data_IF_238264502767
#
_entry.id   IF_238264502767
#
_cell.length_a   1.000
_cell.length_b   1.000
_cell.length_c   1.000
_cell.angle_alpha   90.00
_cell.angle_beta   90.00
_cell.angle_gamma   90.00
#
_symmetry.space_group_name_H-M   'P 1'
#
loop_
_entity.id
_entity.type
_entity.pdbx_description
1 polymer ?
#
# COMPACT_ATOMS: atom_id res chain seq x y z
N UNK A 1 -61.16 13.93 -81.61
CA UNK A 1 -62.03 13.06 -81.82
C UNK A 1 -63.13 12.58 -80.41
N UNK A 2 -64.42 13.31 -80.69
CA UNK A 2 -65.86 12.72 -80.06
C UNK A 2 -65.51 11.58 -79.27
N UNK A 3 -66.98 11.12 -78.21
CA UNK A 3 -68.01 12.11 -77.87
C UNK A 3 -68.54 11.17 -76.84
N UNK A 4 -69.15 11.76 -75.75
CA UNK A 4 -70.63 11.95 -76.04
C UNK A 4 -71.14 10.39 -74.87
N UNK A 5 -71.83 10.03 -74.26
CA UNK A 5 -73.04 10.62 -73.20
C UNK A 5 -73.41 10.27 -72.27
N UNK A 6 -73.62 10.63 -71.15
CA UNK A 6 -75.04 10.90 -70.27
C UNK A 6 -75.75 9.72 -70.29
N UNK A 7 -76.29 9.61 -68.41
CA UNK A 7 -77.50 9.03 -67.88
C UNK A 7 -77.73 8.95 -66.80
N UNK A 8 -77.70 9.16 -66.04
CA UNK A 8 -78.78 9.68 -64.72
C UNK A 8 -79.33 8.98 -64.12
N UNK A 9 -79.50 9.34 -62.94
CA UNK A 9 -80.66 8.57 -61.61
C UNK A 9 -80.35 7.39 -61.06
N UNK A 10 -80.00 7.56 -59.82
CA UNK A 10 -81.29 7.90 -58.66
C UNK A 10 -81.07 6.85 -57.51
N UNK A 11 -80.78 6.72 -56.62
CA UNK A 11 -80.83 6.32 -55.43
C UNK A 11 -80.03 6.38 -53.58
N UNK A 12 -81.37 7.01 -52.83
CA UNK A 12 -80.93 7.19 -51.70
C UNK A 12 -80.24 5.84 -50.87
N UNK A 13 -79.26 5.73 -50.36
CA UNK A 13 -79.16 4.41 -48.86
C UNK A 13 -78.14 5.69 -48.09
N UNK A 14 -78.64 5.41 -46.86
CA UNK A 14 -77.63 5.77 -46.01
C UNK A 14 -76.53 5.04 -45.46
N UNK A 15 -75.20 5.76 -45.12
CA UNK A 15 -73.73 5.22 -44.96
C UNK A 15 -74.05 4.88 -43.19
N UNK A 16 -73.09 4.32 -43.01
CA UNK A 16 -72.45 4.21 -41.42
C UNK A 16 -71.01 4.73 -41.25
N UNK A 17 -71.63 5.06 -39.73
CA UNK A 17 -70.93 6.06 -39.45
C UNK A 17 -68.82 5.63 -38.97
N UNK A 18 -68.43 6.83 -39.39
CA UNK A 18 -67.09 6.51 -38.90
C UNK A 18 -66.98 6.41 -37.49
N UNK A 19 -66.50 5.47 -37.12
CA UNK A 19 -65.94 5.12 -34.97
C UNK A 19 -64.28 5.74 -35.42
N UNK A 20 -64.27 6.83 -35.02
CA UNK A 20 -62.73 7.51 -34.84
C UNK A 20 -62.21 6.48 -33.88
N UNK A 21 -61.56 5.17 -34.02
CA UNK A 21 -60.62 4.90 -32.94
C UNK A 21 -59.62 5.72 -32.63
N UNK A 22 -59.37 6.37 -31.73
CA UNK A 22 -58.81 7.20 -30.68
C UNK A 22 -57.53 6.27 -30.15
N UNK A 23 -56.23 5.92 -31.03
CA UNK A 23 -55.63 5.33 -30.04
C UNK A 23 -54.93 6.14 -29.02
N UNK A 24 -54.95 6.01 -27.62
CA UNK A 24 -54.48 6.03 -26.57
C UNK A 24 -53.10 5.75 -26.33
N UNK A 25 -52.15 6.41 -26.71
CA UNK A 25 -50.65 6.15 -26.76
C UNK A 25 -50.20 6.20 -25.03
N UNK A 26 -50.45 5.31 -24.32
CA UNK A 26 -49.94 5.12 -22.57
C UNK A 26 -48.72 4.73 -22.81
N UNK A 27 -47.98 6.51 -22.76
CA UNK A 27 -47.05 6.43 -21.91
C UNK A 27 -46.37 5.71 -20.80
N UNK A 28 -46.23 4.62 -20.53
CA UNK A 28 -45.38 4.36 -19.46
C UNK A 28 -44.17 4.36 -18.92
N UNK A 29 -44.26 5.27 -17.77
CA UNK A 29 -43.55 5.91 -17.13
C UNK A 29 -42.97 5.06 -16.39
N UNK A 30 -42.02 4.22 -17.02
CA UNK A 30 -40.98 3.74 -15.74
C UNK A 30 -40.03 4.40 -14.69
N UNK A 31 -40.66 4.08 -13.75
CA UNK A 31 -39.70 4.83 -12.64
C UNK A 31 -38.13 4.70 -13.07
N UNK A 32 -37.35 5.25 -13.64
CA UNK A 32 -36.17 5.46 -13.53
C UNK A 32 -35.31 4.93 -12.32
N UNK A 33 -35.29 3.43 -11.71
CA UNK A 33 -34.80 3.40 -10.19
C UNK A 33 -33.47 3.82 -10.42
N UNK A 34 -33.37 4.99 -9.39
CA UNK A 34 -32.49 5.75 -8.39
C UNK A 34 -31.54 4.83 -8.40
N UNK A 35 -30.30 4.76 -8.93
CA UNK A 35 -28.84 3.71 -8.87
C UNK A 35 -28.83 4.27 -7.57
N UNK A 36 -28.56 3.64 -6.30
CA UNK A 36 -27.98 3.76 -4.94
C UNK A 36 -27.12 4.71 -4.80
N UNK A 37 -27.42 6.00 -4.65
CA UNK A 37 -26.07 7.47 -5.03
C UNK A 37 -24.78 6.71 -3.63
N UNK A 38 -23.74 6.39 -4.50
CA UNK A 38 -22.29 5.98 -3.67
C UNK A 38 -22.28 6.95 -2.59
N UNK A 39 -22.71 6.32 -1.21
CA UNK A 39 -22.24 6.93 -0.25
C UNK A 39 -20.97 7.74 0.22
N UNK A 40 -20.96 8.81 1.08
CA UNK A 40 -19.50 9.62 1.46
C UNK A 40 -18.83 8.17 2.52
N UNK A 41 -17.49 8.21 2.57
CA UNK A 41 -16.66 7.35 2.85
C UNK A 41 -16.08 7.86 4.13
N UNK A 42 -16.32 7.56 5.39
CA UNK A 42 -15.54 8.27 6.68
C UNK A 42 -14.30 7.46 7.01
N UNK A 43 -13.17 7.85 7.70
CA UNK A 43 -12.57 7.20 8.44
C UNK A 43 -11.66 7.83 9.63
N UNK A 44 -11.95 7.91 10.37
CA UNK A 44 -11.85 8.99 11.91
C UNK A 44 -12.82 10.21 11.71
N UNK A 45 -11.87 11.30 11.43
CA UNK A 45 -13.59 12.37 11.25
C UNK A 45 -12.69 12.73 9.98
N UNK A 46 -11.98 12.13 9.31
CA UNK A 46 -11.93 12.29 7.24
C UNK A 46 -13.46 11.84 7.03
N UNK A 47 -14.41 12.45 6.45
CA UNK A 47 -14.99 12.20 5.56
C UNK A 47 -15.40 12.70 4.04
N UNK A 48 -15.45 12.41 3.33
CA UNK A 48 -15.40 12.75 1.86
C UNK A 48 -16.78 12.21 0.88
N UNK A 49 -17.49 13.07 0.89
CA UNK A 49 -18.31 12.60 -0.31
C UNK A 49 -17.89 12.35 -1.88
N UNK A 50 -18.50 11.62 -2.87
CA UNK A 50 -18.45 11.23 -4.29
C UNK A 50 -17.52 12.35 -4.67
N UNK A 51 -16.33 11.85 -5.33
CA UNK A 51 -15.82 12.65 -6.09
C UNK A 51 -15.01 13.74 -5.33
N UNK A 52 -15.07 13.50 -4.24
CA UNK A 52 -13.94 14.90 -2.99
C UNK A 52 -13.08 13.60 -2.04
N UNK A 53 -12.34 15.02 -2.01
CA UNK A 53 -11.10 14.58 -0.97
C UNK A 53 -11.48 15.14 0.57
N UNK A 54 -11.07 14.49 1.43
CA UNK A 54 -11.06 15.09 2.83
C UNK A 54 -9.71 14.90 3.57
N UNK A 55 -9.80 15.60 4.82
CA UNK A 55 -8.53 15.22 5.63
C UNK A 55 -9.18 15.33 7.05
N UNK A 56 -8.86 14.37 8.56
CA UNK A 56 -8.66 14.75 9.59
C UNK A 56 -7.92 13.92 10.07
N UNK A 57 -8.12 13.21 11.23
CA UNK A 57 -7.46 12.47 12.37
C UNK A 57 -8.08 11.06 12.58
N UNK A 58 -7.27 9.70 12.90
CA UNK A 58 -8.02 8.87 14.00
C UNK A 58 -7.50 9.20 15.00
N UNK A 59 -8.33 9.49 15.37
CA UNK A 59 -8.02 10.06 17.06
C UNK A 59 -7.65 8.63 17.73
N UNK A 60 -6.23 8.52 18.51
CA UNK A 60 -6.10 7.22 19.48
C UNK A 60 -6.61 7.58 20.92
N UNK A 61 -7.39 7.26 21.31
CA UNK A 61 -7.98 7.93 22.50
C UNK A 61 -6.73 7.67 24.11
N UNK A 62 -6.30 8.28 24.96
CA UNK A 62 -5.95 8.35 26.20
C UNK A 62 -6.09 6.88 26.57
N UNK A 63 -4.90 6.01 27.02
CA UNK A 63 -5.21 4.48 27.92
C UNK A 63 -4.04 4.99 29.23
N UNK A 64 -3.46 3.58 29.19
CA UNK A 64 -2.47 3.44 29.98
C UNK A 64 -1.17 4.81 29.82
N UNK A 65 -1.25 4.95 28.80
CA UNK A 65 -0.29 6.43 28.19
C UNK A 65 -1.14 7.36 27.37
N UNK A 66 -0.17 8.20 26.56
CA UNK A 66 -1.22 9.23 26.56
C UNK A 66 -1.95 9.35 24.87
N UNK A 67 -3.01 10.28 24.54
CA UNK A 67 -3.76 9.99 23.10
C UNK A 67 -2.58 10.64 21.85
N UNK A 68 -3.01 10.18 20.48
CA UNK A 68 -2.19 10.79 19.67
C UNK A 68 -3.16 10.58 18.72
N UNK A 69 -3.11 11.93 17.52
CA UNK A 69 -3.61 11.70 16.00
C UNK A 69 -3.06 11.59 15.06
N UNK A 70 -3.61 10.65 14.22
CA UNK A 70 -3.11 10.00 13.39
C UNK A 70 -3.51 10.67 11.78
N UNK A 71 -2.58 11.44 11.41
CA UNK A 71 -3.64 11.94 10.23
C UNK A 71 -3.39 10.93 8.99
N UNK A 72 -5.00 10.92 9.16
CA UNK A 72 -5.85 10.06 7.53
C UNK A 72 -6.24 11.28 6.92
N UNK A 73 -6.01 10.49 5.44
CA UNK A 73 -6.70 11.52 3.92
C UNK A 73 -7.65 10.29 3.57
N UNK A 74 -8.89 10.45 3.32
CA UNK A 74 -9.89 10.21 2.28
C UNK A 74 -9.77 10.80 1.22
N UNK A 75 -10.04 9.68 -0.41
CA UNK A 75 -10.09 10.24 -1.43
C UNK A 75 -11.50 9.67 -2.26
N UNK A 76 -12.71 9.93 -1.74
CA UNK A 76 -13.15 9.11 -2.50
C UNK A 76 -13.92 9.64 -4.07
N UNK A 77 -13.38 8.77 -4.88
CA UNK A 77 -13.04 8.75 -6.25
C UNK A 77 -14.76 9.14 -7.17
N UNK A 78 -14.84 9.51 -8.45
CA UNK A 78 -15.84 10.10 -8.58
C UNK A 78 -16.37 8.66 -9.23
N UNK A 79 -15.54 7.88 -9.29
CA UNK A 79 -16.58 6.21 -9.56
C UNK A 79 -16.45 5.02 -8.48
N UNK A 80 -17.38 3.97 -9.03
CA UNK A 80 -17.07 3.20 -8.07
C UNK A 80 -15.68 2.39 -8.07
N UNK A 81 -15.70 1.99 -7.42
CA UNK A 81 -14.63 0.77 -7.79
C UNK A 81 -13.90 0.09 -6.09
N UNK A 82 -12.60 -0.40 -5.74
CA UNK A 82 -12.58 -0.95 -4.29
C UNK A 82 -11.48 0.19 -3.78
N UNK A 83 -11.04 -0.36 -2.31
CA UNK A 83 -10.87 0.27 -1.23
C UNK A 83 -9.28 0.11 -1.55
N UNK A 84 -8.53 1.08 -1.53
CA UNK A 84 -6.83 1.27 -1.48
C UNK A 84 -6.08 1.40 -0.37
N UNK A 85 -5.34 0.90 0.97
CA UNK A 85 -4.86 1.93 2.22
C UNK A 85 -3.35 1.78 1.72
N UNK A 86 -2.85 3.48 1.30
CA UNK A 86 -1.91 3.82 1.62
C UNK A 86 -1.36 3.62 3.18
N UNK A 87 -0.14 3.03 3.33
CA UNK A 87 0.35 3.33 4.90
C UNK A 87 1.63 3.05 5.19
N UNK A 88 2.01 4.57 5.82
CA UNK A 88 3.12 4.65 5.91
C UNK A 88 4.06 5.30 7.43
N UNK A 89 5.12 5.31 7.96
CA UNK A 89 5.54 6.04 8.91
C UNK A 89 5.62 4.51 10.08
N UNK A 90 5.64 3.44 10.33
CA UNK A 90 5.14 2.82 11.14
C UNK A 90 6.24 3.22 11.84
N UNK A 91 7.70 3.28 11.35
CA UNK A 91 9.01 3.90 11.43
C UNK A 91 8.60 5.73 11.19
N UNK A 92 9.08 6.41 12.39
CA UNK A 92 8.54 8.16 12.01
C UNK A 92 9.66 8.60 11.47
N UNK A 93 11.06 7.63 11.32
CA UNK A 93 12.04 8.10 10.83
C UNK A 93 12.80 7.51 9.70
N UNK A 94 11.70 6.46 8.87
CA UNK A 94 12.04 6.25 7.08
C UNK A 94 11.30 7.46 6.57
N UNK A 95 11.66 8.56 5.97
CA UNK A 95 11.60 9.97 5.85
C UNK A 95 11.16 9.48 4.32
N UNK A 96 12.04 9.64 3.63
CA UNK A 96 11.42 9.00 2.12
C UNK A 96 10.34 8.35 1.49
N UNK A 97 9.51 7.14 2.64
CA UNK A 97 8.35 6.83 2.42
C UNK A 97 7.05 7.33 2.98
N UNK A 98 7.35 8.14 3.83
CA UNK A 98 6.63 9.39 4.46
C UNK A 98 6.22 10.15 3.53
N UNK A 99 7.28 10.90 3.17
CA UNK A 99 7.27 11.91 1.71
C UNK A 99 6.37 12.07 0.68
N UNK A 100 6.58 10.52 -0.25
CA UNK A 100 6.28 10.10 -1.17
C UNK A 100 4.57 9.68 -0.73
N UNK A 101 4.02 9.26 0.49
CA UNK A 101 2.50 8.71 0.87
C UNK A 101 2.02 10.36 0.79
N UNK A 102 2.69 11.31 1.29
CA UNK A 102 2.16 12.86 1.76
C UNK A 102 2.49 13.34 0.56
N UNK A 103 3.08 13.02 -0.80
CA UNK A 103 3.27 13.71 -1.85
C UNK A 103 1.96 13.30 -3.11
N UNK A 104 1.64 11.84 -2.35
CA UNK A 104 0.36 11.39 -3.50
C UNK A 104 -1.15 11.79 -2.80
N UNK A 105 -0.90 12.85 -1.61
CA UNK A 105 -2.42 13.74 -1.28
C UNK A 105 -2.42 14.45 -2.09
N UNK A 106 -1.87 15.22 -3.19
CA UNK A 106 -1.57 16.74 -3.75
C UNK A 106 -2.26 15.56 -5.36
N UNK A 107 -1.31 14.93 -5.57
CA UNK A 107 -0.85 13.99 -7.45
C UNK A 107 -2.67 13.24 -7.31
N UNK A 108 -3.05 12.97 -6.56
CA UNK A 108 -4.22 11.97 -6.81
C UNK A 108 -5.42 12.76 -6.94
N UNK A 109 -6.26 12.95 -8.03
CA UNK A 109 -7.24 13.54 -8.43
C UNK A 109 -8.54 12.61 -8.00
N UNK A 110 -9.61 13.24 -7.23
CA UNK A 110 -11.00 12.35 -6.96
C UNK A 110 -11.48 12.17 -8.47
N UNK A 111 -11.58 12.85 -9.14
CA UNK A 111 -12.11 13.23 -10.74
C UNK A 111 -11.48 11.90 -11.64
N UNK A 112 -10.74 11.30 -11.46
CA UNK A 112 -9.81 10.33 -11.81
C UNK A 112 -10.22 8.78 -10.97
N UNK A 113 -10.02 8.97 -9.63
CA UNK A 113 -10.25 7.92 -9.06
C UNK A 113 -11.16 6.93 -9.41
N UNK A 114 -10.88 5.58 -9.58
CA UNK A 114 -12.15 4.26 -9.47
C UNK A 114 -12.10 3.47 -7.73
N UNK A 115 -12.93 4.05 -7.49
CA UNK A 115 -12.84 3.34 -5.87
C UNK A 115 -12.04 4.82 -4.97
N UNK A 116 -12.46 4.26 -4.14
CA UNK A 116 -11.94 5.25 -2.76
C UNK A 116 -10.20 4.81 -2.48
N UNK A 117 -9.42 5.86 -2.45
CA UNK A 117 -8.10 5.46 -1.65
C UNK A 117 -7.93 6.13 0.13
N UNK A 118 -7.67 5.62 1.05
CA UNK A 118 -7.02 5.80 2.28
C UNK A 118 -5.73 6.05 2.23
N UNK A 119 -5.10 7.35 2.76
CA UNK A 119 -3.86 7.46 2.78
C UNK A 119 -3.30 7.44 4.67
N UNK A 120 -2.36 7.04 5.12
CA UNK A 120 -1.94 7.46 5.86
C UNK A 120 -0.29 7.82 6.42
N UNK A 121 -0.06 8.95 6.15
CA UNK A 121 1.44 9.06 5.72
C UNK A 121 2.05 9.05 6.58
N UNK A 122 1.69 9.20 7.96
CA UNK A 122 2.68 8.76 8.95
C UNK A 122 1.74 8.60 10.15
N UNK A 123 2.33 7.13 10.66
CA UNK A 123 1.26 6.74 11.94
C UNK A 123 2.12 6.23 13.24
N UNK A 124 2.98 6.70 13.35
CA UNK A 124 3.77 7.14 14.54
C UNK A 124 4.29 8.26 14.34
N UNK A 125 3.41 9.38 14.96
CA UNK A 125 3.80 10.72 15.20
C UNK A 125 4.91 10.38 16.09
N UNK A 126 4.94 10.28 17.28
CA UNK A 126 5.75 10.43 18.51
C UNK A 126 7.28 10.09 17.60
N UNK A 127 7.70 9.08 17.35
CA UNK A 127 8.82 8.29 16.74
C UNK A 127 9.00 9.72 15.46
N UNK A 128 8.53 10.24 14.62
CA UNK A 128 8.77 11.22 13.72
C UNK A 128 8.97 12.36 14.21
N UNK A 129 8.39 13.18 15.34
CA UNK A 129 8.93 14.26 16.11
C UNK A 129 10.41 14.59 16.73
N UNK A 130 10.10 13.28 17.58
CA UNK A 130 11.42 12.98 18.35
C UNK A 130 12.55 12.46 17.99
N UNK A 131 12.33 12.48 16.27
CA UNK A 131 13.50 11.22 15.50
C UNK A 131 13.93 10.35 16.42
N UNK A 132 13.22 9.42 17.19
CA UNK A 132 13.59 8.31 17.67
C UNK A 132 13.33 7.15 16.57
N UNK A 133 14.51 6.31 15.83
CA UNK A 133 13.95 5.41 14.67
C UNK A 133 13.45 4.33 15.23
N UNK A 134 12.88 3.15 15.01
CA UNK A 134 12.40 1.75 15.15
C UNK A 134 11.37 1.87 16.04
N UNK A 135 11.62 2.72 16.70
CA UNK A 135 9.82 2.57 18.02
C UNK A 135 8.88 3.56 18.14
N UNK A 136 8.18 3.79 18.55
CA UNK A 136 7.34 4.61 19.86
C UNK A 136 7.86 4.99 20.90
N UNK A 137 8.44 5.95 21.34
CA UNK A 137 9.06 6.77 22.51
C UNK A 137 8.31 6.76 23.42
N UNK A 138 7.21 6.55 23.54
CA UNK A 138 6.04 6.60 24.70
C UNK A 138 6.05 5.26 25.19
N UNK A 139 6.21 4.63 24.57
CA UNK A 139 6.00 2.93 24.74
C UNK A 139 7.18 1.71 24.83
N UNK A 140 7.85 2.53 23.82
CA UNK A 140 9.36 1.33 23.39
C UNK A 140 9.18 0.09 22.42
N UNK A 141 7.46 0.40 21.60
CA UNK A 141 7.30 -0.86 21.09
C UNK A 141 7.37 -0.42 18.96
N UNK A 142 7.63 -0.89 18.44
CA UNK A 142 7.88 -0.95 17.07
C UNK A 142 6.23 -1.52 16.50
N UNK A 143 5.56 -0.39 15.85
CA UNK A 143 4.30 -0.10 15.65
C UNK A 143 4.10 -1.47 14.96
N UNK A 144 5.17 -2.00 13.88
CA UNK A 144 5.43 -2.93 12.87
C UNK A 144 5.39 -4.43 13.53
N UNK A 145 5.29 -4.67 14.76
CA UNK A 145 5.09 -5.92 15.80
C UNK A 145 4.07 -6.00 16.76
N UNK A 146 2.90 -5.05 16.16
CA UNK A 146 2.02 -4.84 17.61
C UNK A 146 0.17 -5.45 16.48
N UNK A 147 0.77 -5.11 15.70
CA UNK A 147 -0.74 -5.50 14.60
C UNK A 147 -1.26 -7.31 15.30
N UNK A 148 -2.49 -7.30 15.31
CA UNK A 148 -3.61 -6.29 15.25
C UNK A 148 -3.82 -5.02 16.35
N UNK A 149 -3.52 -5.19 17.34
CA UNK A 149 -3.40 -4.28 18.38
C UNK A 149 -4.85 -4.72 19.11
N UNK A 150 -4.75 -3.83 19.90
CA UNK A 150 -4.99 -4.03 21.48
C UNK A 150 -6.38 -2.71 21.94
N UNK A 151 -7.45 -2.54 22.07
CA UNK A 151 -8.30 -1.63 22.66
C UNK A 151 -7.99 -0.58 23.87
N UNK A 152 -7.24 -1.33 24.78
CA UNK A 152 -6.60 -0.93 25.84
C UNK A 152 -5.44 -0.90 26.30
N UNK A 153 -4.62 -1.27 25.44
CA UNK A 153 -3.30 -1.33 25.60
C UNK A 153 -2.86 -0.13 25.23
N UNK A 154 -1.20 0.02 25.29
CA UNK A 154 -0.50 0.82 24.99
C UNK A 154 -1.01 1.80 23.99
N UNK A 155 -0.28 2.92 23.86
CA UNK A 155 -0.58 3.78 22.38
C UNK A 155 0.11 3.15 21.07
N UNK A 156 0.83 2.45 20.92
CA UNK A 156 1.35 1.56 19.51
C UNK A 156 0.16 0.55 19.51
N UNK A 157 -0.28 -0.04 20.50
CA UNK A 157 -1.24 -1.23 20.27
C UNK A 157 -2.70 -0.95 19.86
N UNK A 158 -2.91 0.57 20.67
CA UNK A 158 -4.25 1.48 20.23
C UNK A 158 -4.39 1.86 18.92
N UNK A 159 -3.31 2.31 18.61
CA UNK A 159 -3.23 2.87 17.14
C UNK A 159 -3.45 1.92 16.20
N UNK A 160 -2.15 0.75 16.90
CA UNK A 160 -2.74 -0.49 15.71
C UNK A 160 -3.57 -1.08 15.70
N UNK A 161 -4.57 -1.54 16.62
CA UNK A 161 -6.09 -1.69 16.77
C UNK A 161 -7.11 -0.57 16.04
N UNK A 162 -6.73 0.83 15.83
CA UNK A 162 -8.25 1.63 15.26
C UNK A 162 -7.68 1.34 13.99
N UNK A 163 -6.22 1.40 13.23
CA UNK A 163 -5.66 1.15 11.85
C UNK A 163 -6.23 -0.57 11.24
N UNK A 164 -6.54 -1.18 12.01
CA UNK A 164 -7.19 -2.52 11.74
C UNK A 164 -8.02 -2.80 11.64
N UNK A 165 -9.53 -1.86 12.44
CA UNK A 165 -10.69 -2.14 12.62
C UNK A 165 -11.08 -0.73 11.39
N UNK A 166 -10.67 0.48 11.60
CA UNK A 166 -11.08 1.48 10.35
C UNK A 166 -10.75 1.26 9.30
N UNK A 167 -9.42 0.64 8.68
CA UNK A 167 -8.65 0.49 7.52
C UNK A 167 -8.55 -0.77 7.49
N UNK A 168 -7.70 -1.72 7.63
CA UNK A 168 -7.63 -2.90 7.34
C UNK A 168 -9.19 -3.86 6.97
N UNK A 169 -9.91 -3.89 7.87
CA UNK A 169 -11.17 -4.04 7.99
C UNK A 169 -11.88 -3.73 6.52
N UNK A 170 -11.71 -2.76 6.55
CA UNK A 170 -12.93 -1.75 5.37
C UNK A 170 -11.96 -1.82 3.72
N UNK A 171 -10.22 -2.08 4.11
CA UNK A 171 -10.09 -1.94 2.46
C UNK A 171 -9.92 -3.07 1.69
N UNK A 172 -9.67 -3.48 0.36
CA UNK A 172 -9.70 -4.38 -0.56
C UNK A 172 -7.91 -4.71 -0.68
N UNK A 173 -7.50 -3.38 -0.74
CA UNK A 173 -5.79 -4.12 -0.96
C UNK A 173 -5.40 -2.43 -0.04
N UNK A 174 -3.67 -2.96 0.11
CA UNK A 174 -3.28 -2.18 1.16
C UNK A 174 -1.95 -2.22 0.39
N UNK A 175 -1.02 -1.28 0.81
CA UNK A 175 0.05 -1.29 0.30
C UNK A 175 1.07 -0.47 1.83
N UNK A 176 1.78 -1.26 2.41
CA UNK A 176 2.93 -0.63 3.90
C UNK A 176 4.14 -0.19 3.05
N UNK A 177 4.08 0.63 3.57
CA UNK A 177 5.70 1.52 3.12
C UNK A 177 6.66 1.64 3.88
N UNK A 178 8.03 1.09 3.76
CA UNK A 178 8.90 1.39 4.69
C UNK A 178 10.04 1.79 4.04
N UNK A 179 10.98 2.05 4.82
CA UNK A 179 12.46 2.62 3.96
C UNK A 179 13.30 2.79 5.27
N UNK A 180 14.61 2.94 4.39
CA UNK A 180 15.67 3.16 5.18
C UNK A 180 15.95 4.17 6.62
N UNK A 181 15.33 3.53 7.79
CA UNK A 181 15.57 3.93 9.15
C UNK A 181 17.09 4.71 9.26
N UNK A 182 17.33 5.46 10.15
CA UNK A 182 18.64 6.02 10.72
C UNK A 182 20.18 5.28 10.26
N UNK A 183 20.08 4.35 10.54
CA UNK A 183 21.32 3.08 10.71
C UNK A 183 20.68 2.04 9.11
N UNK A 184 19.90 2.35 8.65
CA UNK A 184 19.52 1.24 7.20
C UNK A 184 20.10 1.87 6.14
N UNK A 185 20.96 1.29 5.07
CA UNK A 185 21.45 1.10 3.72
C UNK A 185 20.59 0.30 2.65
N UNK A 186 19.44 0.47 2.25
CA UNK A 186 18.31 -0.39 1.17
C UNK A 186 18.54 -0.22 0.06
N UNK A 187 18.75 -1.00 -0.30
CA UNK A 187 18.12 -1.29 -2.16
C UNK A 187 17.06 -1.66 -2.11
N UNK A 188 16.15 -0.74 -2.81
CA UNK A 188 15.07 -0.61 -2.80
C UNK A 188 14.39 -2.24 -3.19
N UNK A 189 13.59 -2.98 -2.53
CA UNK A 189 13.39 -3.89 -2.59
C UNK A 189 11.48 -4.23 -1.96
N UNK A 190 10.75 -5.20 -2.33
CA UNK A 190 8.95 -5.87 -2.26
C UNK A 190 9.41 -6.67 -1.38
N UNK A 191 7.96 -6.79 -0.70
CA UNK A 191 7.80 -7.83 -0.22
C UNK A 191 6.41 -8.61 -0.93
N UNK A 192 6.62 -9.61 -0.77
CA UNK A 192 5.04 -10.35 -1.70
C UNK A 192 4.86 -11.77 -0.73
N UNK A 193 3.65 -12.01 -0.04
CA UNK A 193 3.23 -13.24 0.62
C UNK A 193 2.22 -14.08 0.14
N UNK A 194 3.04 -14.94 -0.33
CA UNK A 194 1.61 -16.12 -1.05
C UNK A 194 0.67 -16.57 0.14
N UNK A 195 -0.33 -16.60 -0.20
CA UNK A 195 -1.26 -17.27 1.47
C UNK A 195 -1.94 -18.53 0.72
N UNK A 196 -1.65 -18.93 -0.15
CA UNK A 196 -2.08 -20.14 -1.16
C UNK A 196 -3.91 -19.96 -1.40
N UNK A 197 -4.16 -19.02 -1.21
CA UNK A 197 -5.56 -18.09 -1.73
C UNK A 197 -5.14 -17.54 -2.94
N UNK A 198 -5.39 -18.56 -4.05
CA UNK A 198 -5.02 -18.28 -6.03
C UNK A 198 -6.08 -16.79 -6.08
N UNK A 199 -6.85 -16.14 -5.75
CA UNK A 199 -7.47 -14.91 -6.05
C UNK A 199 -6.63 -14.04 -5.47
N UNK A 200 -6.31 -13.93 -4.19
CA UNK A 200 -5.81 -13.28 -3.28
C UNK A 200 -4.18 -12.75 -3.73
N UNK A 201 -3.19 -14.43 -3.65
CA UNK A 201 -2.57 -14.35 -4.35
C UNK A 201 -2.13 -13.69 -5.82
N UNK A 202 -2.79 -13.82 -7.07
CA UNK A 202 -2.46 -13.14 -8.21
C UNK A 202 -2.96 -11.92 -7.71
N UNK A 203 -3.95 -10.88 -6.95
CA UNK A 203 -3.84 -9.44 -7.04
C UNK A 203 -2.72 -9.38 -6.70
N UNK A 204 -2.00 -9.70 -5.18
CA UNK A 204 -0.66 -8.98 -3.96
C UNK A 204 0.42 -9.55 -5.37
N UNK A 205 0.43 -11.02 -6.12
CA UNK A 205 1.51 -10.50 -6.95
C UNK A 205 1.47 -9.46 -8.49
N UNK A 206 0.30 -8.96 -9.01
CA UNK A 206 0.00 -8.50 -9.94
C UNK A 206 0.39 -7.12 -9.15
N UNK A 207 -0.04 -6.48 -7.70
CA UNK A 207 0.22 -5.35 -7.47
C UNK A 207 1.97 -5.12 -7.18
N UNK A 208 2.69 -6.43 -6.64
CA UNK A 208 4.17 -5.79 -6.21
C UNK A 208 5.12 -5.52 -8.05
N UNK A 209 4.44 -6.74 -8.72
CA UNK A 209 4.78 -6.64 -9.79
C UNK A 209 4.62 -4.65 -10.61
N UNK A 210 3.69 -4.55 -10.79
CA UNK A 210 3.51 -3.39 -11.09
C UNK A 210 3.62 -1.95 -10.44
N UNK A 211 3.80 -2.40 -9.13
CA UNK A 211 4.94 -1.61 -8.14
C UNK A 211 6.51 -0.93 -8.85
N UNK A 212 6.65 -1.70 -9.65
CA UNK A 212 8.13 -1.89 -10.56
C UNK A 212 9.50 -2.17 -10.02
N UNK A 213 9.18 -2.20 -8.52
CA UNK A 213 10.42 -2.42 -8.01
C UNK A 213 11.22 -4.57 -8.17
N UNK A 214 12.82 -3.80 -8.70
CA UNK A 214 13.71 -5.39 -9.57
C UNK A 214 13.95 -6.43 -8.72
N UNK A 215 13.71 -6.01 -7.23
CA UNK A 215 14.04 -6.78 -5.82
C UNK A 215 12.86 -7.26 -4.95
N UNK A 216 12.74 -8.08 -4.96
CA UNK A 216 10.84 -9.29 -4.52
C UNK A 216 11.39 -9.80 -3.47
N UNK A 217 11.09 -10.09 -2.48
CA UNK A 217 11.34 -11.16 -1.23
C UNK A 217 10.35 -11.99 -1.54
N UNK A 218 10.33 -13.09 -1.32
CA UNK A 218 8.82 -14.22 -1.37
C UNK A 218 8.46 -14.39 0.20
N UNK A 219 8.00 -14.03 1.22
CA UNK A 219 7.65 -14.03 2.21
C UNK A 219 6.72 -15.37 2.89
N UNK A 220 7.06 -16.53 3.42
CA UNK A 220 6.11 -17.76 3.24
C UNK A 220 5.88 -17.68 4.59
N UNK A 221 6.51 -17.24 5.77
CA UNK A 221 6.36 -17.62 7.21
C UNK A 221 5.52 -16.66 7.83
N UNK A 222 4.18 -16.63 6.98
CA UNK A 222 3.43 -15.60 8.08
C UNK A 222 2.30 -16.48 8.45
N UNK A 223 1.54 -16.24 9.58
CA UNK A 223 0.46 -16.92 10.48
C UNK A 223 -0.67 -16.00 9.32
N UNK A 224 -1.40 -17.35 9.33
CA UNK A 224 -3.07 -17.36 9.04
C UNK A 224 -3.91 -17.31 10.04
N UNK A 225 -3.39 -17.12 11.19
CA UNK A 225 -4.09 -17.05 12.53
C UNK A 225 -4.29 -15.31 13.16
N UNK A 226 -5.38 -14.79 12.63
CA UNK A 226 -5.88 -13.23 12.63
C UNK A 226 -4.99 -13.07 14.10
N UNK A 227 -5.26 -13.48 15.02
CA UNK A 227 -4.28 -13.22 16.75
C UNK A 227 -2.87 -13.84 16.61
N UNK A 228 -2.03 -14.50 15.57
CA UNK A 228 -1.08 -14.09 15.28
C UNK A 228 -0.09 -13.54 15.05
N UNK A 229 -0.97 -12.51 14.10
CA UNK A 229 -0.20 -11.50 13.07
C UNK A 229 0.63 -10.24 13.85
N UNK A 230 1.35 -9.76 13.57
CA UNK A 230 2.20 -8.85 14.08
C UNK A 230 2.49 -7.70 13.44
N UNK A 231 2.29 -7.93 11.74
CA UNK A 231 2.82 -6.97 10.59
C UNK A 231 1.54 -6.37 10.31
N UNK A 232 1.68 -4.86 9.81
CA UNK A 232 0.48 -4.63 9.15
C UNK A 232 -0.03 -5.33 7.79
N UNK A 233 0.92 -5.49 6.83
CA UNK A 233 0.90 -6.57 5.71
C UNK A 233 0.06 -8.13 5.99
N UNK A 234 0.84 -8.70 7.36
CA UNK A 234 0.62 -9.88 7.28
C UNK A 234 -1.10 -10.14 8.49
N UNK A 235 -1.39 -9.10 8.97
CA UNK A 235 -2.41 -8.43 9.57
C UNK A 235 -3.58 -8.39 8.34
N UNK A 236 -3.16 -7.68 7.67
CA UNK A 236 -4.34 -7.55 5.89
C UNK A 236 -4.11 -8.90 5.47
N UNK A 237 -3.02 -9.49 5.11
CA UNK A 237 -3.64 -11.08 4.24
C UNK A 237 -4.18 -11.93 4.84
N UNK A 238 -4.03 -11.82 6.35
CA UNK A 238 -4.88 -13.16 7.18
C UNK A 238 -6.34 -12.86 6.75
N UNK A 239 -6.24 -11.48 6.95
CA UNK A 239 -7.48 -11.40 6.46
C UNK A 239 -8.50 -11.33 4.95
N UNK A 240 -7.76 -11.71 4.29
CA UNK A 240 -8.12 -11.74 2.65
C UNK A 240 -7.82 -10.85 2.09
N UNK A 241 -7.38 -9.42 2.69
CA UNK A 241 -6.63 -8.67 1.13
C UNK A 241 -5.37 -9.06 0.86
N UNK A 242 -5.40 -8.16 -0.24
CA UNK A 242 -4.34 -8.66 -1.12
C UNK A 242 -3.33 -7.16 -0.93
N UNK A 243 -2.15 -7.39 -0.28
CA UNK A 243 -1.17 -6.69 0.52
C UNK A 243 -0.05 -6.84 0.21
N UNK A 244 1.30 -5.65 0.00
CA UNK A 244 2.15 -5.69 -0.28
C UNK A 244 2.83 -4.95 0.60
N UNK A 245 4.66 -5.19 0.83
CA UNK A 245 5.06 -4.35 1.40
C UNK A 245 6.46 -3.60 0.66
N UNK A 246 6.74 -2.53 0.35
CA UNK A 246 7.34 -2.02 -0.26
C UNK A 246 8.75 -0.74 0.98
N UNK A 247 9.69 -1.14 0.08
CA UNK A 247 10.92 -0.76 0.92
C UNK A 247 11.75 -0.16 -0.25
N UNK A 248 12.38 1.74 0.34
CA UNK A 248 13.02 2.77 -0.15
C UNK A 248 13.79 3.55 0.57
N UNK A 249 14.85 3.60 0.28
CA UNK A 249 15.66 5.28 1.04
C UNK A 249 16.06 5.16 1.38
N UNK A 250 17.23 5.77 2.13
CA UNK A 250 18.54 5.80 2.89
C UNK A 250 18.48 6.30 4.05
N UNK A 251 19.15 5.90 4.95
CA UNK A 251 19.67 6.49 6.65
C UNK A 251 18.50 7.70 6.88
N UNK A 252 17.56 7.53 7.08
CA UNK A 252 16.91 8.73 7.44
C UNK A 252 16.97 9.87 6.31
N UNK A 253 17.12 9.94 5.38
CA UNK A 253 17.69 10.68 4.09
C UNK A 253 16.20 11.23 3.26
N UNK A 254 15.71 12.10 2.61
CA UNK A 254 14.88 12.46 1.55
C UNK A 254 15.53 12.51 0.07
N UNK A 255 15.87 11.85 -0.69
CA UNK A 255 16.09 11.41 -1.81
C UNK A 255 14.74 11.91 -3.10
N UNK A 256 15.05 12.72 -3.87
CA UNK A 256 14.10 12.40 -4.78
C UNK A 256 13.85 11.55 -5.78
N UNK A 257 14.63 10.77 -5.74
CA UNK A 257 14.51 9.52 -6.72
C UNK A 257 14.26 8.28 -5.75
N UNK A 258 14.30 8.26 -4.78
CA UNK A 258 13.63 6.86 -3.47
C UNK A 258 12.24 7.86 -3.83
N UNK A 259 12.22 9.00 -3.25
CA UNK A 259 10.93 9.07 -3.14
C UNK A 259 10.00 9.14 -4.87
N UNK A 260 10.15 9.34 -5.66
CA UNK A 260 9.81 9.34 -7.16
C UNK A 260 9.79 8.07 -7.44
N UNK A 261 10.32 6.89 -6.76
CA UNK A 261 10.60 5.49 -7.03
C UNK A 261 8.83 5.15 -6.70
N UNK A 262 8.89 5.45 -4.86
CA UNK A 262 7.84 4.92 -4.44
C UNK A 262 6.26 5.41 -4.76
N UNK A 263 6.37 6.75 -4.90
CA UNK A 263 4.98 7.70 -5.89
C UNK A 263 5.25 6.91 -7.44
N UNK A 264 5.74 6.69 -8.43
CA UNK A 264 5.61 6.46 -9.25
C UNK A 264 5.06 5.00 -9.14
N UNK A 265 5.62 4.08 -8.48
CA UNK A 265 5.35 2.52 -8.36
C UNK A 265 3.97 2.46 -7.78
N UNK A 266 3.33 3.33 -6.80
CA UNK A 266 2.03 3.84 -6.47
C UNK A 266 1.16 3.57 -8.03
N UNK A 267 1.38 4.48 -8.26
CA UNK A 267 0.43 5.14 -9.57
C UNK A 267 0.27 4.38 -10.14
N UNK A 268 1.58 3.22 -11.02
CA UNK A 268 1.62 2.15 -11.68
C UNK A 268 0.82 0.58 -11.36
N UNK A 269 0.49 0.67 -9.55
CA UNK A 269 -0.10 -0.27 -8.99
C UNK A 269 -1.34 0.10 -9.33
N UNK A 270 -1.93 1.51 -8.83
CA UNK A 270 -3.17 1.96 -9.23
C UNK A 270 -3.61 2.07 -10.93
N UNK A 271 -2.97 2.39 -11.44
CA UNK A 271 -3.47 1.55 -12.79
C UNK A 271 -3.63 0.18 -12.81
N UNK A 272 -2.42 -0.60 -12.62
CA UNK A 272 -3.13 -2.64 -12.21
C UNK A 272 -4.43 -2.51 -12.03
N UNK A 273 -4.64 -2.17 -11.03
CA UNK A 273 -5.93 -2.06 -9.87
C UNK A 273 -7.08 -1.50 -10.41
N UNK A 274 -6.87 -0.91 -11.88
CA UNK A 274 -7.91 -0.10 -12.87
C UNK A 274 -8.72 1.44 -11.96
N UNK A 275 -7.98 1.49 -10.50
CA UNK A 275 -8.23 2.52 -9.78
C UNK A 275 -7.73 3.78 -10.24
N UNK A 276 -7.08 4.38 -11.58
CA UNK A 276 -6.87 5.38 -12.20
C UNK A 276 -6.07 4.66 -13.95
N UNK A 277 -6.87 6.22 -14.72
CA UNK A 277 -6.76 5.55 -15.80
C UNK A 277 -5.10 5.20 -16.42
N UNK A 278 -5.02 4.65 -17.91
CA UNK A 278 -3.51 4.44 -18.39
C UNK A 278 -3.33 3.05 -18.04
N UNK A 279 -2.21 2.69 -18.75
CA UNK A 279 -1.44 1.36 -18.46
C UNK A 279 -0.66 1.39 -17.01
N UNK A 280 -0.24 -0.11 -16.14
CA UNK A 280 0.22 0.04 -15.58
C UNK A 280 1.79 -0.01 -16.19
N UNK A 281 2.88 -0.26 -15.30
CA UNK A 281 4.41 -0.42 -15.77
C UNK A 281 5.01 -1.08 -14.92
N UNK A 282 4.74 -2.64 -14.76
CA UNK A 282 5.01 -3.89 -14.46
C UNK A 282 6.48 -3.91 -14.75
N UNK A 283 7.25 -4.56 -13.71
CA UNK A 283 8.45 -5.32 -13.75
C UNK A 283 8.47 -6.44 -14.32
N UNK A 284 9.12 -6.72 -15.54
CA UNK A 284 9.38 -8.16 -16.84
C UNK A 284 9.85 -9.32 -15.83
N UNK A 285 11.17 -8.85 -14.96
CA UNK A 285 12.33 -10.06 -14.71
C UNK A 285 12.71 -9.44 -13.41
N UNK A 286 11.87 -9.61 -12.69
CA UNK A 286 12.90 -9.23 -10.94
C UNK A 286 13.53 -10.37 -10.75
N UNK A 287 14.37 -9.74 -9.55
CA UNK A 287 14.99 -10.63 -8.87
C UNK A 287 14.28 -11.25 -7.92
N UNK A 288 14.01 -12.62 -7.63
CA UNK A 288 13.15 -12.99 -6.50
C UNK A 288 14.01 -13.35 -5.61
N UNK A 289 13.64 -13.10 -4.29
CA UNK A 289 14.15 -13.99 -3.44
C UNK A 289 13.44 -14.60 -2.11
N UNK A 290 14.09 -16.41 -1.89
CA UNK A 290 13.42 -17.05 -0.81
C UNK A 290 13.10 -16.61 0.42
N UNK A 291 14.41 -16.10 0.70
CA UNK A 291 14.59 -15.57 2.18
C UNK A 291 15.73 -14.45 2.43
N UNK A 292 15.69 -13.44 3.73
CA UNK A 292 16.84 -13.29 3.74
C UNK A 292 17.72 -13.39 4.76
N UNK A 293 19.07 -13.80 4.90
CA UNK A 293 19.69 -13.93 6.37
C UNK A 293 20.56 -13.08 6.61
N UNK A 294 20.66 -12.25 8.12
CA UNK A 294 21.08 -11.47 8.72
C UNK A 294 22.12 -12.05 9.23
N UNK A 295 22.93 -10.37 9.22
CA UNK A 295 24.60 -10.82 9.69
C UNK A 295 24.40 -9.82 11.30
N UNK A 296 24.84 -10.56 11.67
CA UNK A 296 24.89 -9.89 13.02
C UNK A 296 26.36 -9.46 13.85
N UNK A 297 25.72 -8.56 14.33
CA UNK A 297 26.96 -8.10 15.20
C UNK A 297 27.24 -8.94 16.50
N UNK A 298 28.51 -9.69 16.47
CA UNK A 298 28.73 -10.29 17.96
C UNK A 298 29.31 -8.96 19.40
N UNK A 299 29.79 -7.66 18.69
CA UNK A 299 29.98 -7.01 20.15
C UNK A 299 29.88 -5.36 19.17
N UNK A 300 30.27 -4.88 20.51
CA UNK A 300 30.39 -3.22 19.83
C UNK A 300 31.86 -2.98 19.40
N UNK A 301 31.74 -1.95 18.43
CA UNK A 301 32.93 -1.23 17.85
C UNK A 301 32.50 -0.31 16.41
N UNK A 302 33.52 0.20 15.93
CA UNK A 302 33.35 1.40 14.54
C UNK A 302 33.09 0.13 13.65
N UNK A 303 32.33 -0.06 12.82
CA UNK A 303 31.73 -0.74 11.22
C UNK A 303 32.53 0.27 10.11
N UNK A 304 32.74 -0.92 9.42
CA UNK A 304 34.00 -0.14 8.27
C UNK A 304 33.26 -1.36 6.93
N UNK A 305 32.11 -0.67 6.15
CA UNK A 305 31.67 -1.83 5.00
C UNK A 305 32.88 -1.63 4.05
N UNK A 306 32.97 -2.45 3.02
CA UNK A 306 33.96 -2.85 2.24
C UNK A 306 32.74 -3.19 0.91
N UNK A 307 31.44 -3.20 0.63
CA UNK A 307 30.35 -3.56 0.37
C UNK A 307 29.54 -2.86 0.24
N UNK A 308 28.40 -2.44 -0.39
CA UNK A 308 27.36 -1.46 -0.52
C UNK A 308 25.96 -2.18 -0.83
N UNK A 309 24.53 -1.75 -0.74
CA UNK A 309 23.66 -2.53 -0.70
C UNK A 309 23.62 -2.89 -2.59
N UNK A 310 22.63 -3.48 -3.12
CA UNK A 310 22.95 -4.48 -4.07
C UNK A 310 23.67 -5.16 -4.38
N UNK A 311 25.43 -4.82 -3.96
CA UNK A 311 26.65 -6.04 -4.14
C UNK A 311 25.79 -7.37 -3.89
N UNK A 312 26.24 -7.81 -4.95
CA UNK A 312 26.69 -9.78 -5.76
C UNK A 312 27.29 -9.74 -5.00
N UNK A 313 27.22 -10.75 -3.74
CA UNK A 313 28.03 -11.38 -2.74
C UNK A 313 28.12 -12.83 -2.64
N UNK A 314 29.33 -13.48 -2.29
CA UNK A 314 29.30 -15.31 -2.63
C UNK A 314 29.42 -15.28 -0.81
N UNK A 315 29.03 -16.57 -0.47
CA UNK A 315 29.80 -17.23 0.94
C UNK A 315 30.76 -16.79 0.93
N UNK A 316 30.98 -16.60 1.94
CA UNK A 316 32.86 -16.31 2.71
C UNK A 316 33.91 -15.01 2.28
N UNK A 317 32.74 -14.18 1.36
CA UNK A 317 32.87 -12.86 0.95
C UNK A 317 32.96 -11.85 2.01
N UNK A 318 34.24 -11.26 2.22
CA UNK A 318 34.28 -9.72 3.25
C UNK A 318 33.48 -9.00 3.01
N UNK A 319 32.79 -8.84 3.78
CA UNK A 319 31.72 -7.38 3.43
C UNK A 319 32.38 -6.11 4.72
N UNK A 320 33.32 -5.97 5.52
CA UNK A 320 33.42 -5.60 6.03
C UNK A 320 34.45 -5.86 7.45
N UNK A 321 35.05 -4.79 7.77
CA UNK A 321 35.94 -5.13 9.10
C UNK A 321 35.10 -4.20 10.58
N UNK A 322 35.42 -4.65 11.97
CA UNK A 322 35.23 -3.99 13.13
C UNK A 322 36.18 -3.82 13.50
N UNK A 323 36.16 -2.31 14.29
CA UNK A 323 37.45 -1.69 14.75
C UNK A 323 37.15 -1.30 16.33
N UNK A 324 38.26 -1.58 17.26
CA UNK A 324 37.77 -1.14 18.63
C UNK A 324 37.97 0.86 18.48
N UNK A 325 37.52 1.50 19.69
CA UNK A 325 38.03 3.26 19.51
C UNK A 325 39.38 3.54 19.58
N UNK A 326 40.36 2.61 19.67
CA UNK A 326 41.76 3.05 19.23
C UNK A 326 41.79 2.81 17.92
N UNK A 327 41.05 2.37 16.86
CA UNK A 327 41.52 1.72 15.44
C UNK A 327 42.26 0.58 15.43
N UNK A 328 42.28 -0.11 16.72
CA UNK A 328 42.68 -1.59 16.14
C UNK A 328 41.26 -2.83 15.81
N UNK A 329 41.60 -3.54 14.75
CA UNK A 329 40.86 -4.48 14.07
C UNK A 329 40.78 -5.59 14.98
N UNK A 330 39.56 -5.73 15.37
CA UNK A 330 38.87 -6.53 16.10
C UNK A 330 37.89 -7.50 15.09
N UNK A 331 37.13 -7.63 14.20
CA UNK A 331 36.96 -8.48 13.63
C UNK A 331 37.07 -8.44 12.40
N UNK A 332 36.25 -9.34 11.60
CA UNK A 332 36.12 -9.22 9.85
C UNK A 332 34.88 -9.70 9.51
N UNK A 333 34.64 -9.03 9.04
CA UNK A 333 32.59 -9.47 9.06
C UNK A 333 32.57 -10.41 7.67
N UNK A 334 32.09 -11.50 7.23
CA UNK A 334 32.05 -12.28 6.20
C UNK A 334 30.35 -13.14 5.59
N UNK A 335 30.20 -12.55 4.46
CA UNK A 335 28.72 -12.74 4.10
C UNK A 335 28.60 -14.57 4.59
N UNK A 336 27.74 -15.22 4.74
CA UNK A 336 27.31 -16.34 5.42
C UNK A 336 26.49 -17.16 4.04
N UNK A 337 26.65 -16.45 3.50
CA UNK A 337 25.94 -17.12 2.14
C UNK A 337 26.03 -16.19 0.56
N UNK A 338 25.41 -17.28 0.03
CA UNK A 338 25.95 -16.30 -1.42
C UNK A 338 24.40 -15.21 -1.69
N UNK A 339 24.27 -14.23 -2.10
CA UNK A 339 23.62 -13.34 -2.68
C UNK A 339 23.26 -11.96 -2.87
N UNK A 340 22.25 -11.45 -2.58
CA UNK A 340 22.22 -9.76 -2.75
C UNK A 340 22.34 -8.83 -1.66
N UNK A 341 23.07 -7.89 -0.84
CA UNK A 341 22.95 -6.94 -0.12
C UNK A 341 21.64 -6.18 -0.29
N UNK A 342 20.21 -6.67 0.55
CA UNK A 342 19.48 -5.90 0.64
C UNK A 342 19.52 -4.72 0.99
N UNK A 343 19.84 -4.84 3.01
CA UNK A 343 20.24 -4.56 3.82
C UNK A 343 21.91 -3.99 3.78
N UNK A 344 22.42 -2.57 4.47
CA UNK A 344 23.56 -2.68 5.27
C UNK A 344 23.58 -1.67 6.13
N UNK A 345 24.45 -1.64 7.11
CA UNK A 345 24.06 -0.76 8.05
C UNK A 345 24.99 0.87 7.56
N UNK A 346 23.80 1.90 8.24
CA UNK A 346 24.80 3.16 6.98
C UNK A 346 25.74 3.91 7.83
N UNK A 347 25.59 3.55 9.21
CA UNK A 347 26.66 4.11 10.37
C UNK A 347 27.41 3.33 11.25
N UNK A 348 28.36 4.21 11.41
CA UNK A 348 29.89 3.13 12.01
C UNK A 348 29.58 2.85 13.17
N UNK A 349 28.63 3.00 14.02
CA UNK A 349 28.33 2.71 15.36
C UNK A 349 27.25 1.52 15.50
N UNK A 350 27.89 0.49 16.46
CA UNK A 350 27.28 -1.17 16.60
C UNK A 350 27.82 -1.20 17.92
N UNK A 351 26.64 -2.00 18.34
CA UNK A 351 26.52 -2.42 19.33
C UNK A 351 26.17 -4.18 19.75
N UNK A 352 26.65 -4.80 20.05
CA UNK A 352 26.01 -6.35 20.35
C UNK A 352 24.51 -6.40 19.80
N UNK A 353 24.44 -7.60 18.56
CA UNK A 353 22.95 -7.64 17.93
C UNK A 353 22.22 -6.91 17.34
N UNK A 354 23.00 -5.97 16.77
CA UNK A 354 22.84 -4.78 15.63
C UNK A 354 23.21 -5.67 14.50
N UNK A 355 22.39 -5.39 13.50
CA UNK A 355 22.46 -6.33 12.18
C UNK A 355 23.10 -5.41 10.94
N UNK A 356 24.47 -6.28 10.44
CA UNK A 356 25.53 -5.83 9.89
C UNK A 356 24.93 -5.56 8.29
N UNK A 357 23.89 -6.26 7.75
CA UNK A 357 23.48 -6.59 6.91
C UNK A 357 21.91 -7.71 6.38
N UNK A 358 21.71 -7.48 5.54
CA UNK A 358 20.75 -8.36 5.12
C UNK A 358 20.84 -9.12 3.73
N UNK A 359 21.18 -10.04 3.72
CA UNK A 359 21.42 -10.55 2.34
C UNK A 359 20.25 -11.66 1.83
N UNK A 360 19.83 -11.25 1.27
CA UNK A 360 18.62 -11.60 -0.13
C UNK A 360 19.11 -13.31 -0.95
N UNK A 361 18.69 -14.36 -0.78
CA UNK A 361 18.76 -15.71 -1.48
C UNK A 361 18.37 -15.58 -2.67
N UNK A 362 18.83 -15.65 -3.62
CA UNK A 362 18.10 -15.55 -4.98
C UNK A 362 17.54 -17.06 -5.29
N UNK A 363 16.47 -17.13 -5.79
CA UNK A 363 15.73 -18.26 -6.10
C UNK A 363 16.08 -18.59 -7.30
N UNK A 364 16.06 -20.37 -7.52
CA UNK A 364 16.71 -20.90 -7.99
C UNK A 364 15.58 -20.80 -9.58
N UNK A 365 14.19 -20.76 -9.45
CA UNK A 365 13.20 -20.39 -10.49
C UNK A 365 12.04 -19.46 -9.91
N UNK A 366 12.09 -18.75 -10.58
CA UNK A 366 10.76 -17.27 -10.93
C UNK A 366 9.43 -18.07 -10.12
N UNK A 367 8.56 -17.81 -8.75
CA UNK A 367 7.48 -17.97 -8.35
C UNK A 367 6.32 -18.41 -9.70
#
# INVERSE_FOLDING_TARGET
MLLVSQGANGGFMLGPSLRAFGAYLIFLLFPLSALPQRQSFTVGTASAAVGEKSTGYLEVPAGVDAATDIPVIVINGAKPGSVLALISGAHGTEYASIIAVERLITLLDPAQISGTVILLPLVNIQSFEQKVPHVNPVDNKSMNRFYPGKADGTQTERASFLITKQIVDRCDYLIDYHGGDLDESLRPYAYWAPTGKEAQDRVSKEMVLAFGLDHIIIWRDRPTDLGATRYLDSTSTARGKASIVVEGGYASTVDEDDVALLVNGTLSTMRALKMLPGDPRPIENPVWFEKTVDVIAEGPGIWYPLVRRGTYVQEGMKLGYVTDYFGKRISEVRAPVSGVILHINAIPSLKKGDNFADIGVVVSHAP
#
